data_IF_804619599991
#
_entry.id   IF_804619599991
#
_cell.length_a   1.000
_cell.length_b   1.000
_cell.length_c   1.000
_cell.angle_alpha   90.00
_cell.angle_beta   90.00
_cell.angle_gamma   90.00
#
_symmetry.space_group_name_H-M   'P 1'
#
loop_
_entity.id
_entity.type
_entity.pdbx_description
1 polymer ?
#
# COMPACT_ATOMS: atom_id res chain seq x y z
N UNK A 1 7.98 -39.13 15.23
CA UNK A 1 6.57 -38.81 15.08
C UNK A 1 6.06 -37.59 15.87
N UNK A 2 6.37 -36.54 14.81
CA UNK A 2 5.15 -35.25 15.45
C UNK A 2 3.69 -35.56 15.81
N UNK A 3 3.41 -35.54 16.45
CA UNK A 3 1.76 -35.89 16.63
C UNK A 3 1.22 -34.28 16.60
N UNK A 4 0.31 -34.85 15.51
CA UNK A 4 -0.50 -33.75 15.12
C UNK A 4 -1.31 -33.75 15.85
N UNK A 5 -1.35 -32.06 16.50
CA UNK A 5 -2.10 -31.59 17.62
C UNK A 5 -3.31 -31.29 16.60
N UNK A 6 -4.38 -31.91 16.98
CA UNK A 6 -5.68 -32.03 16.57
C UNK A 6 -6.44 -31.07 17.49
N UNK A 7 -6.70 -29.48 16.76
CA UNK A 7 -7.10 -28.44 17.67
C UNK A 7 -8.57 -29.07 17.36
N UNK A 8 -9.06 -28.56 18.50
CA UNK A 8 -10.43 -28.17 19.03
C UNK A 8 -10.83 -26.90 18.34
N UNK A 9 -12.29 -28.03 17.52
CA UNK A 9 -12.90 -26.92 16.89
C UNK A 9 -13.09 -25.94 17.65
N UNK A 10 -13.21 -24.56 17.72
CA UNK A 10 -13.39 -23.43 17.91
C UNK A 10 -14.76 -23.29 17.88
N UNK A 11 -16.07 -24.10 18.96
CA UNK A 11 -17.14 -23.44 18.95
C UNK A 11 -17.82 -22.42 20.17
N UNK A 12 -17.00 -21.69 20.01
CA UNK A 12 -16.83 -20.27 21.24
C UNK A 12 -18.04 -19.86 20.90
N UNK A 13 -19.28 -20.50 19.51
CA UNK A 13 -20.30 -19.52 18.76
C UNK A 13 -20.31 -17.75 19.70
N UNK A 14 -18.82 -17.11 19.59
CA UNK A 14 -18.39 -15.89 19.07
C UNK A 14 -18.43 -15.15 17.95
N UNK A 15 -19.95 -14.44 17.53
CA UNK A 15 -20.09 -14.16 16.49
C UNK A 15 -18.90 -12.88 15.50
N UNK A 16 -18.40 -12.31 16.61
CA UNK A 16 -17.11 -11.88 16.51
C UNK A 16 -16.13 -12.39 15.99
N UNK A 17 -15.22 -13.44 16.42
CA UNK A 17 -14.58 -14.56 15.62
C UNK A 17 -15.04 -14.87 14.27
N UNK A 18 -16.47 -14.88 14.38
CA UNK A 18 -17.04 -15.63 13.04
C UNK A 18 -16.73 -14.48 12.09
N UNK A 19 -17.20 -13.29 12.13
CA UNK A 19 -16.73 -11.87 11.80
C UNK A 19 -15.34 -11.48 10.83
N UNK A 20 -14.39 -12.30 11.98
CA UNK A 20 -12.86 -11.90 11.57
C UNK A 20 -12.54 -13.14 10.83
N UNK A 21 -12.74 -14.38 11.06
CA UNK A 21 -12.54 -15.67 9.94
C UNK A 21 -13.44 -14.92 8.60
N UNK A 22 -14.55 -14.30 8.36
CA UNK A 22 -15.31 -14.28 7.36
C UNK A 22 -14.92 -13.17 6.68
N UNK A 23 -14.18 -12.20 7.46
CA UNK A 23 -13.73 -10.71 6.57
C UNK A 23 -12.06 -11.13 6.17
N UNK A 24 -11.80 -12.74 6.44
CA UNK A 24 -10.47 -12.99 6.05
C UNK A 24 -8.95 -12.22 7.02
N UNK A 25 -9.39 -11.74 8.18
CA UNK A 25 -8.74 -10.74 8.89
C UNK A 25 -7.76 -11.65 9.82
N UNK A 26 -7.94 -13.09 9.59
CA UNK A 26 -6.96 -13.83 10.36
C UNK A 26 -7.59 -15.18 10.00
N UNK A 27 -6.79 -16.31 10.57
CA UNK A 27 -6.98 -17.83 10.86
C UNK A 27 -6.24 -17.77 12.04
N UNK A 28 -6.54 -19.20 12.44
CA UNK A 28 -5.74 -19.38 13.64
C UNK A 28 -4.50 -19.19 13.38
N UNK A 29 -3.40 -18.43 14.28
CA UNK A 29 -2.16 -18.76 14.33
C UNK A 29 -1.37 -17.31 13.06
N UNK A 30 -2.41 -16.92 12.16
CA UNK A 30 -2.55 -15.87 11.41
C UNK A 30 -3.25 -14.58 11.46
N UNK A 31 -2.51 -13.67 11.32
CA UNK A 31 -3.32 -12.38 11.53
C UNK A 31 -3.16 -11.29 10.35
N UNK A 32 -4.04 -11.08 9.34
CA UNK A 32 -3.84 -9.86 8.17
C UNK A 32 -5.29 -8.98 8.42
N UNK A 33 -4.41 -7.60 7.43
CA UNK A 33 -5.29 -6.69 6.96
C UNK A 33 -5.85 -7.12 5.87
N UNK A 34 -6.75 -7.19 5.55
CA UNK A 34 -7.14 -7.86 4.00
C UNK A 34 -7.59 -6.14 2.89
N UNK A 35 -7.22 -6.46 2.08
CA UNK A 35 -6.95 -5.37 0.72
C UNK A 35 -8.24 -4.49 0.53
N UNK A 36 -9.85 -5.31 0.94
CA UNK A 36 -10.92 -4.72 0.54
C UNK A 36 -11.30 -3.75 1.58
N UNK A 37 -10.15 -3.55 2.71
CA UNK A 37 -10.35 -2.33 3.90
C UNK A 37 -9.81 -1.45 2.91
N UNK A 38 -8.94 -1.59 2.40
CA UNK A 38 -8.68 0.12 1.92
C UNK A 38 -9.69 0.64 1.06
N UNK A 39 -10.43 -0.01 0.47
CA UNK A 39 -11.71 0.44 -0.21
C UNK A 39 -13.27 0.94 0.18
N UNK A 40 -13.04 0.43 1.85
CA UNK A 40 -14.25 0.48 2.87
C UNK A 40 -14.66 2.23 2.55
N UNK A 41 -15.55 2.21 3.35
CA UNK A 41 -16.01 4.23 3.58
C UNK A 41 -14.94 4.73 4.44
N UNK A 42 -14.52 6.08 4.45
CA UNK A 42 -14.00 6.44 5.20
C UNK A 42 -13.93 6.72 6.95
N UNK A 43 -15.00 6.44 7.15
CA UNK A 43 -15.75 6.25 8.67
C UNK A 43 -14.99 4.90 9.15
N UNK A 44 -15.44 4.03 8.01
CA UNK A 44 -14.81 2.68 8.79
C UNK A 44 -13.02 2.32 9.00
N UNK A 45 -12.80 3.05 8.28
CA UNK A 45 -11.39 3.20 7.85
C UNK A 45 -10.45 3.19 8.97
N UNK A 46 -11.18 4.62 9.33
CA UNK A 46 -11.30 5.65 10.33
C UNK A 46 -11.38 5.08 12.28
N UNK A 47 -12.19 4.31 12.04
CA UNK A 47 -12.82 3.78 13.27
C UNK A 47 -11.57 2.13 13.74
N UNK A 48 -10.99 1.76 12.36
CA UNK A 48 -10.47 1.04 12.09
C UNK A 48 -9.13 1.38 12.19
N UNK A 49 -8.77 2.38 12.41
CA UNK A 49 -7.28 2.32 12.47
C UNK A 49 -7.23 3.22 14.00
N UNK A 50 -8.10 3.94 14.65
CA UNK A 50 -8.42 4.30 16.03
C UNK A 50 -8.42 2.91 17.16
N UNK A 51 -8.70 1.83 16.72
CA UNK A 51 -9.32 0.77 17.71
C UNK A 51 -7.32 -0.27 17.11
N UNK A 52 -6.67 0.08 16.40
CA UNK A 52 -5.49 -0.33 16.12
C UNK A 52 -4.42 0.83 17.28
N UNK A 53 -4.51 1.82 16.72
CA UNK A 53 -4.07 3.00 17.31
C UNK A 53 -4.14 2.72 19.12
N UNK A 54 -5.45 2.58 19.47
CA UNK A 54 -5.82 2.01 21.27
C UNK A 54 -5.49 1.29 21.84
N UNK A 55 -4.73 0.00 20.82
CA UNK A 55 -4.31 -1.48 21.19
C UNK A 55 -2.97 -1.29 21.46
N UNK A 56 -2.30 -1.23 20.11
CA UNK A 56 -0.52 -0.97 19.81
C UNK A 56 0.07 0.43 19.75
N UNK A 57 -1.12 1.20 19.68
CA UNK A 57 -0.65 2.86 19.31
C UNK A 57 -0.07 3.16 20.29
N UNK A 58 1.28 4.18 19.82
CA UNK A 58 1.25 5.68 20.70
C UNK A 58 1.28 7.01 20.14
N UNK A 59 0.85 8.05 20.59
CA UNK A 59 0.45 9.29 20.43
C UNK A 59 1.07 10.39 20.84
N UNK A 60 2.06 11.17 20.49
CA UNK A 60 2.75 12.04 20.50
C UNK A 60 2.54 13.35 20.03
N UNK A 61 2.79 14.63 21.11
CA UNK A 61 2.27 15.59 21.20
C UNK A 61 3.97 16.40 20.36
N UNK A 62 3.92 17.22 19.38
CA UNK A 62 5.00 18.12 18.80
C UNK A 62 5.52 18.84 19.52
N UNK A 63 5.21 18.98 20.61
CA UNK A 63 5.64 19.85 21.51
C UNK A 63 7.17 19.30 22.29
N UNK A 64 7.28 18.39 22.31
CA UNK A 64 8.77 18.04 22.87
C UNK A 64 10.05 17.95 22.34
N UNK A 65 9.69 17.49 20.74
CA UNK A 65 10.80 17.65 20.03
C UNK A 65 11.36 18.81 19.22
N UNK A 66 10.91 19.62 19.02
CA UNK A 66 10.83 20.89 18.14
C UNK A 66 11.04 22.27 18.78
N UNK A 67 10.41 22.06 20.00
CA UNK A 67 10.38 23.49 20.51
C UNK A 67 11.82 24.14 21.40
N UNK A 68 12.93 23.07 20.47
CA UNK A 68 14.37 23.41 20.73
C UNK A 68 15.05 24.42 20.20
N UNK A 69 14.55 24.98 18.81
CA UNK A 69 15.28 25.15 17.40
C UNK A 69 14.63 26.80 17.28
N UNK A 70 14.77 28.11 17.53
CA UNK A 70 15.61 29.04 16.70
C UNK A 70 14.34 30.07 16.89
N UNK A 71 14.32 30.86 18.08
CA UNK A 71 13.64 31.97 18.31
C UNK A 71 13.68 33.12 17.31
N UNK A 72 13.28 33.02 15.91
CA UNK A 72 13.11 34.34 14.97
C UNK A 72 11.29 33.85 15.10
N UNK A 73 10.93 34.51 15.72
CA UNK A 73 9.68 35.08 16.07
C UNK A 73 8.75 35.57 15.34
N UNK A 74 7.52 35.41 14.97
CA UNK A 74 6.34 36.53 14.56
C UNK A 74 5.18 36.02 13.27
N UNK A 75 6.05 35.48 11.99
CA UNK A 75 5.17 35.00 10.72
C UNK A 75 4.66 33.53 11.28
N UNK A 76 5.75 32.71 12.03
CA UNK A 76 5.15 31.74 11.91
C UNK A 76 4.47 30.84 13.33
N UNK A 77 3.57 32.23 13.83
CA UNK A 77 2.37 31.86 14.64
C UNK A 77 1.49 30.94 14.45
N UNK A 78 0.82 31.07 13.22
CA UNK A 78 -0.27 30.31 12.65
C UNK A 78 0.36 29.23 12.57
N UNK A 79 1.30 29.03 11.78
CA UNK A 79 1.90 27.55 11.18
C UNK A 79 2.69 26.96 12.22
N UNK A 80 2.69 27.61 13.51
CA UNK A 80 3.17 26.63 14.55
C UNK A 80 1.76 26.11 15.69
N UNK A 81 0.48 27.18 15.56
CA UNK A 81 -0.73 26.51 15.72
C UNK A 81 -1.20 25.00 15.04
N UNK A 82 -1.01 25.52 13.74
CA UNK A 82 -1.26 24.18 12.80
C UNK A 82 -0.74 23.28 13.16
N UNK A 83 0.63 23.12 13.45
CA UNK A 83 1.32 22.19 13.87
C UNK A 83 1.59 20.90 14.80
N UNK A 84 1.19 22.44 15.76
CA UNK A 84 0.69 21.69 17.32
C UNK A 84 -0.66 21.13 17.40
N UNK A 85 -1.85 21.54 16.54
CA UNK A 85 -2.82 21.14 16.93
C UNK A 85 -3.05 19.64 15.98
N UNK A 86 -2.16 18.83 15.62
CA UNK A 86 -2.28 17.24 15.09
C UNK A 86 -0.95 16.46 15.52
N UNK A 87 -1.51 15.60 16.46
CA UNK A 87 -0.69 14.82 16.73
C UNK A 87 0.01 13.71 16.25
N UNK A 88 1.34 13.29 16.24
CA UNK A 88 1.93 12.38 15.39
C UNK A 88 1.66 11.12 16.46
N UNK A 89 0.85 9.80 15.33
CA UNK A 89 0.63 8.57 16.16
C UNK A 89 1.91 7.46 15.39
N UNK A 90 2.14 6.52 16.31
CA UNK A 90 3.04 5.37 15.89
C UNK A 90 2.12 3.89 16.13
N UNK A 91 2.20 3.02 15.38
CA UNK A 91 1.90 2.21 15.34
C UNK A 91 3.00 0.95 15.07
N UNK A 92 2.98 -0.38 15.91
CA UNK A 92 4.30 -1.09 15.92
C UNK A 92 3.22 -2.71 15.85
N UNK A 93 4.08 -3.71 14.68
CA UNK A 93 3.82 -4.95 14.47
C UNK A 93 5.10 -5.80 14.48
N UNK A 94 5.35 -6.86 14.73
CA UNK A 94 5.63 -7.92 14.28
C UNK A 94 5.40 -8.41 12.90
N UNK A 95 3.86 -8.65 11.83
CA UNK A 95 3.11 -9.06 11.07
C UNK A 95 3.70 -8.13 10.46
N UNK A 96 4.06 -8.59 8.90
CA UNK A 96 4.01 -7.47 7.73
C UNK A 96 3.08 -7.73 7.38
N UNK A 97 2.14 -8.66 7.31
CA UNK A 97 0.43 -8.50 6.51
C UNK A 97 -0.15 -7.48 7.56
N UNK A 98 -0.20 -7.27 8.65
CA UNK A 98 -1.02 -6.37 9.22
C UNK A 98 -0.01 -4.82 8.69
N UNK A 99 1.12 -4.61 8.87
CA UNK A 99 1.76 -3.60 8.67
C UNK A 99 1.20 -3.04 6.97
N UNK A 100 1.19 -4.08 6.02
CA UNK A 100 0.91 -3.58 4.86
C UNK A 100 -0.78 -2.99 4.55
N UNK A 101 -1.46 -3.60 5.05
CA UNK A 101 -2.90 -3.40 5.00
C UNK A 101 -3.18 -1.93 6.01
N UNK A 102 -2.52 -2.04 7.11
CA UNK A 102 -2.66 -0.60 7.66
C UNK A 102 -1.99 0.19 6.78
N UNK A 103 -0.56 0.23 6.03
CA UNK A 103 -0.51 0.99 5.54
C UNK A 103 -1.20 1.96 4.12
N UNK A 104 -1.95 0.53 3.44
CA UNK A 104 -2.92 0.93 2.66
C UNK A 104 -4.47 1.58 2.99
N UNK A 105 -4.82 1.56 4.36
CA UNK A 105 -5.95 1.74 4.77
C UNK A 105 -5.43 3.59 5.58
N UNK A 106 -4.22 4.06 5.74
CA UNK A 106 -3.82 5.07 6.15
C UNK A 106 -3.32 5.80 4.62
N UNK A 107 -2.89 5.75 3.63
CA UNK A 107 -2.65 6.11 2.24
C UNK A 107 -4.35 6.69 1.44
N UNK A 108 -5.19 5.52 1.88
CA UNK A 108 -6.34 5.71 1.42
C UNK A 108 -7.11 6.88 2.40
N UNK A 109 -6.48 7.45 3.59
CA UNK A 109 -7.61 8.06 4.35
C UNK A 109 -6.34 9.39 3.99
N UNK A 110 -5.65 9.36 2.93
CA UNK A 110 -4.63 10.99 2.87
C UNK A 110 -3.72 10.81 3.71
N UNK A 111 -3.49 9.56 4.49
CA UNK A 111 -2.30 10.41 5.67
C UNK A 111 -0.98 9.54 5.26
N UNK A 112 0.01 10.47 5.67
CA UNK A 112 1.24 10.27 5.11
C UNK A 112 1.96 9.17 6.09
N UNK A 113 2.41 8.35 5.55
CA UNK A 113 3.04 7.40 6.55
C UNK A 113 4.71 7.17 6.05
N UNK A 114 5.43 6.66 6.90
CA UNK A 114 6.91 6.19 7.11
C UNK A 114 6.84 5.11 7.79
N UNK A 115 7.78 4.26 7.09
CA UNK A 115 8.55 2.59 8.38
C UNK A 115 9.57 2.77 8.31
N UNK A 116 9.80 2.08 9.16
CA UNK A 116 11.30 1.89 10.05
C UNK A 116 10.82 0.44 10.54
N UNK A 117 11.55 -0.56 9.95
CA UNK A 117 11.99 -1.66 10.41
C UNK A 117 13.08 -1.73 11.59
N UNK A 118 12.89 -2.69 12.80
CA UNK A 118 13.87 -3.29 13.66
C UNK A 118 15.10 -4.44 13.27
N UNK A 119 15.85 -4.77 13.39
CA UNK A 119 16.31 -5.85 13.66
C UNK A 119 15.80 -6.61 14.56
N UNK A 120 15.87 -8.19 14.31
CA UNK A 120 16.05 -8.68 15.69
C UNK A 120 16.78 -8.46 16.31
N UNK A 121 16.68 -8.82 17.90
CA UNK A 121 17.85 -8.29 18.91
C UNK A 121 17.43 -9.70 20.67
N UNK A 122 18.22 -9.51 20.56
CA UNK A 122 18.28 -10.21 22.23
C UNK A 122 17.88 -8.83 22.89
N UNK A 123 17.17 -9.08 23.69
CA UNK A 123 17.06 -8.34 25.03
C UNK A 123 16.74 -9.13 26.44
N UNK A 124 17.45 -8.93 27.32
CA UNK A 124 17.58 -9.84 28.60
C UNK A 124 17.08 -11.25 28.46
N UNK A 125 17.86 -12.06 27.55
CA UNK A 125 18.33 -13.00 27.35
C UNK A 125 16.88 -13.69 26.54
N UNK A 126 15.81 -12.62 26.32
CA UNK A 126 14.74 -13.20 25.17
C UNK A 126 15.23 -12.85 23.57
N UNK A 127 14.90 -13.72 22.94
CA UNK A 127 14.66 -13.59 21.56
C UNK A 127 13.61 -12.61 20.50
N UNK A 128 14.00 -11.33 20.31
CA UNK A 128 12.94 -10.53 20.08
C UNK A 128 12.80 -10.45 18.96
N UNK A 129 11.47 -10.81 17.93
CA UNK A 129 11.50 -10.28 16.43
C UNK A 129 11.98 -9.13 15.73
N UNK A 130 12.06 -9.23 14.78
CA UNK A 130 12.05 -7.71 14.03
C UNK A 130 11.25 -7.09 14.19
N UNK A 131 10.70 -5.97 14.01
CA UNK A 131 9.51 -5.01 14.05
C UNK A 131 9.22 -3.67 13.30
N UNK A 132 8.22 -3.70 12.87
CA UNK A 132 8.34 -2.71 12.11
C UNK A 132 7.21 -1.21 12.65
N UNK A 133 7.71 -0.13 12.76
CA UNK A 133 7.20 0.68 13.34
C UNK A 133 6.78 1.55 12.13
N UNK A 134 5.45 1.83 12.09
CA UNK A 134 4.54 2.67 11.42
C UNK A 134 4.11 3.86 12.26
N UNK A 135 5.13 5.12 11.15
CA UNK A 135 4.92 6.69 11.62
C UNK A 135 3.70 7.38 10.77
N UNK A 136 2.53 7.48 11.31
CA UNK A 136 1.38 8.34 10.56
C UNK A 136 2.08 10.08 10.98
N UNK A 137 2.32 10.90 9.91
CA UNK A 137 2.34 12.18 9.83
C UNK A 137 1.31 13.08 10.26
N UNK A 138 1.31 13.90 10.71
CA UNK A 138 0.18 14.48 11.41
C UNK A 138 -0.86 15.55 10.30
N UNK A 139 -2.17 15.21 10.62
CA UNK A 139 -2.80 15.47 9.02
C UNK A 139 -4.47 15.62 10.04
N UNK A 140 -5.66 15.86 8.93
CA UNK A 140 -7.12 16.02 9.64
C UNK A 140 -7.46 15.02 9.52
N UNK A 141 -7.08 14.02 8.89
CA UNK A 141 -7.61 12.52 8.74
C UNK A 141 -6.96 11.84 9.51
N UNK A 142 -5.62 11.67 10.27
CA UNK A 142 -5.22 11.34 11.38
C UNK A 142 -6.11 11.63 12.58
N UNK A 143 -6.27 12.90 12.60
CA UNK A 143 -7.04 13.67 13.83
C UNK A 143 -8.19 13.16 14.27
N UNK A 144 -8.81 13.13 12.85
CA UNK A 144 -10.33 12.66 12.97
C UNK A 144 -10.10 11.04 13.34
N UNK A 145 -9.31 10.14 12.86
CA UNK A 145 -9.25 8.63 13.91
C UNK A 145 -9.19 9.18 14.84
N UNK A 146 -8.12 9.54 15.22
CA UNK A 146 -7.36 9.73 16.78
C UNK A 146 -8.74 10.56 17.97
N UNK A 147 -9.90 11.48 17.27
CA UNK A 147 -10.95 11.54 17.55
C UNK A 147 -11.79 10.84 18.31
N UNK A 148 -11.75 9.59 17.54
CA UNK A 148 -12.60 8.56 17.73
C UNK A 148 -11.86 7.58 18.98
N UNK A 149 -11.04 8.07 19.84
CA UNK A 149 -9.75 7.02 20.30
C UNK A 149 -10.52 6.67 21.76
N UNK A 150 -10.32 5.88 22.69
CA UNK A 150 -11.36 5.71 23.53
C UNK A 150 -10.17 5.99 24.65
N UNK A 151 -9.14 5.84 24.91
CA UNK A 151 -8.07 6.13 25.17
C UNK A 151 -7.24 7.61 25.30
N UNK A 152 -7.65 8.05 26.71
CA UNK A 152 -7.61 10.10 26.59
C UNK A 152 -6.12 10.20 26.53
N UNK A 153 -5.02 10.05 26.62
CA UNK A 153 -3.91 10.14 26.05
C UNK A 153 -3.31 9.77 24.51
N UNK A 154 -4.45 9.13 23.43
CA UNK A 154 -4.07 9.11 22.30
C UNK A 154 -5.10 9.79 21.93
N UNK A 155 -6.52 10.18 22.28
CA UNK A 155 -7.53 11.42 21.73
C UNK A 155 -6.82 12.61 21.31
N UNK A 156 -7.35 12.68 20.06
CA UNK A 156 -7.26 14.16 19.83
C UNK A 156 -8.59 15.09 19.37
N UNK A 157 -8.54 16.00 19.26
CA UNK A 157 -9.66 17.00 19.32
C UNK A 157 -10.32 17.10 17.58
N UNK A 158 -11.25 16.61 17.59
CA UNK A 158 -11.93 16.00 15.88
C UNK A 158 -11.21 17.43 15.26
N UNK A 159 -10.99 17.54 14.08
CA UNK A 159 -10.58 18.89 12.84
C UNK A 159 -12.09 19.38 13.20
N UNK A 160 -12.03 21.06 12.45
CA UNK A 160 -13.24 21.54 12.39
C UNK A 160 -12.97 21.29 10.74
N UNK A 161 -14.42 20.90 10.21
CA UNK A 161 -14.77 20.66 9.04
C UNK A 161 -14.03 20.41 8.34
N UNK A 162 -13.01 19.48 8.14
CA UNK A 162 -11.92 19.28 7.06
C UNK A 162 -12.36 18.43 6.02
N UNK A 163 -12.92 18.66 4.52
CA UNK A 163 -13.04 17.93 3.88
C UNK A 163 -11.82 16.89 3.83
N UNK A 164 -12.12 15.84 2.90
CA UNK A 164 -11.15 14.77 2.45
C UNK A 164 -10.60 15.48 1.03
N UNK A 165 -9.31 15.49 1.40
CA UNK A 165 -8.43 16.37 0.00
C UNK A 165 -7.42 14.62 -0.25
N UNK A 166 -7.51 15.06 -1.86
CA UNK A 166 -6.85 14.09 -2.35
C UNK A 166 -5.22 14.06 -1.86
N UNK A 167 -4.51 13.19 -1.40
CA UNK A 167 -2.78 13.26 -1.41
C UNK A 167 -2.45 12.93 -2.69
N UNK A 168 -1.28 14.22 -3.03
CA UNK A 168 -0.25 13.41 -4.21
C UNK A 168 0.45 12.90 -3.42
N UNK A 169 0.91 11.58 -3.79
CA UNK A 169 2.28 10.76 -3.50
C UNK A 169 2.89 10.85 -4.85
N UNK A 170 4.15 10.75 -4.69
CA UNK A 170 5.26 10.75 -5.47
C UNK A 170 6.19 9.25 -5.37
N UNK A 171 6.77 8.75 -6.00
CA UNK A 171 7.71 7.86 -5.91
C UNK A 171 8.66 7.82 -6.85
N UNK A 172 10.00 7.83 -6.23
CA UNK A 172 11.19 7.56 -7.02
C UNK A 172 11.50 6.24 -7.51
N UNK A 173 11.60 5.73 -8.47
CA UNK A 173 11.97 4.74 -8.80
C UNK A 173 13.15 4.50 -8.63
N UNK A 174 14.11 3.72 -8.42
CA UNK A 174 15.61 3.69 -8.32
C UNK A 174 15.60 2.78 -10.04
N UNK A 175 16.89 3.48 -10.59
CA UNK A 175 17.03 3.24 -11.64
C UNK A 175 17.50 1.76 -11.68
N UNK A 176 18.02 1.79 -10.61
CA UNK A 176 18.86 0.26 -10.81
C UNK A 176 17.98 -1.02 -10.71
N UNK A 177 16.63 -0.96 -10.52
CA UNK A 177 15.39 -1.57 -10.40
C UNK A 177 15.10 -1.82 -11.70
N UNK A 178 14.77 -0.78 -12.70
CA UNK A 178 14.53 -1.06 -13.73
C UNK A 178 15.73 -2.42 -14.57
N UNK A 179 16.42 -1.33 -14.59
CA UNK A 179 17.65 -2.11 -15.49
C UNK A 179 17.91 -3.94 -14.99
N UNK A 180 17.89 -3.90 -13.94
CA UNK A 180 17.95 -5.34 -13.52
C UNK A 180 17.18 -6.10 -13.98
N UNK A 181 15.30 -5.91 -14.12
CA UNK A 181 14.37 -6.86 -14.12
C UNK A 181 14.51 -6.81 -16.41
N UNK A 182 14.65 -5.48 -16.66
CA UNK A 182 15.04 -5.54 -18.33
C UNK A 182 16.42 -6.63 -18.34
N UNK A 183 17.45 -6.34 -17.92
CA UNK A 183 18.50 -7.67 -18.17
C UNK A 183 18.09 -9.11 -17.90
N UNK A 184 17.24 -9.44 -16.79
CA UNK A 184 16.96 -10.89 -16.27
C UNK A 184 15.96 -10.59 -17.85
N UNK A 185 15.11 -10.42 -17.96
CA UNK A 185 14.33 -10.49 -19.17
C UNK A 185 14.94 -10.86 -20.59
N UNK A 186 15.88 -10.34 -21.23
CA UNK A 186 16.96 -9.99 -21.80
C UNK A 186 17.55 -11.54 -22.12
N UNK A 187 18.06 -11.91 -20.55
CA UNK A 187 18.47 -12.92 -20.44
C UNK A 187 17.55 -14.52 -20.78
N UNK A 188 16.52 -14.19 -20.08
CA UNK A 188 15.59 -15.39 -20.11
C UNK A 188 14.93 -15.52 -21.68
N UNK A 189 15.05 -14.66 -22.09
CA UNK A 189 14.45 -14.52 -23.53
C UNK A 189 15.47 -14.85 -24.92
N UNK A 190 17.14 -14.83 -24.84
CA UNK A 190 17.88 -15.39 -25.14
C UNK A 190 17.42 -16.44 -26.25
N UNK A 191 17.56 -16.48 -27.27
CA UNK A 191 17.22 -17.68 -28.38
C UNK A 191 18.64 -18.34 -28.23
N UNK A 192 18.00 -19.82 -27.92
CA UNK A 192 19.63 -20.88 -27.96
C UNK A 192 20.02 -20.87 -29.01
N UNK A 193 21.13 -20.40 -29.18
CA UNK A 193 21.75 -20.40 -30.58
C UNK A 193 22.30 -21.79 -30.77
N UNK A 194 21.08 -22.50 -31.61
CA UNK A 194 21.55 -23.76 -32.64
C UNK A 194 20.51 -24.18 -34.04
N UNK A 195 20.88 -23.37 -35.16
CA UNK A 195 20.90 -23.64 -36.46
C UNK A 195 21.46 -22.82 -36.75
N UNK A 196 21.80 -22.35 -37.48
CA UNK A 196 22.94 -21.92 -39.32
C UNK A 196 21.49 -21.64 -39.89
N UNK A 197 20.95 -20.18 -40.26
CA UNK A 197 20.35 -19.57 -41.11
C UNK A 197 20.34 -19.95 -42.83
N UNK A 198 19.72 -20.70 -43.42
CA UNK A 198 20.03 -20.56 -44.86
C UNK A 198 18.52 -19.75 -45.65
N UNK A 199 18.95 -19.36 -46.23
CA UNK A 199 18.06 -18.08 -46.86
C UNK A 199 16.37 -18.36 -47.21
N UNK A 200 15.77 -17.11 -46.46
CA UNK A 200 14.36 -16.97 -46.78
C UNK A 200 14.31 -15.26 -46.46
N UNK A 201 13.12 -15.05 -47.19
CA UNK A 201 12.51 -13.79 -47.59
C UNK A 201 12.00 -13.30 -46.09
N UNK A 202 12.04 -11.91 -46.68
CA UNK A 202 11.28 -10.33 -45.77
C UNK A 202 9.85 -11.16 -45.61
N UNK A 203 9.68 -11.81 -44.09
CA UNK A 203 8.65 -11.80 -43.42
C UNK A 203 8.83 -11.79 -42.24
N UNK A 204 9.64 -10.71 -41.31
CA UNK A 204 10.11 -10.90 -39.67
C UNK A 204 9.41 -9.60 -39.18
N UNK A 205 8.33 -9.23 -38.85
CA UNK A 205 8.14 -7.95 -38.19
C UNK A 205 6.85 -8.61 -37.09
N UNK A 206 6.17 -9.72 -37.64
CA UNK A 206 5.23 -10.25 -36.27
C UNK A 206 5.36 -11.22 -35.31
N UNK A 207 6.41 -11.08 -35.23
CA UNK A 207 6.86 -12.51 -34.07
C UNK A 207 7.22 -11.84 -32.63
N UNK A 208 7.56 -10.83 -32.74
CA UNK A 208 8.18 -9.75 -31.55
C UNK A 208 7.05 -9.14 -30.26
N UNK A 209 5.95 -9.06 -31.13
CA UNK A 209 5.00 -8.78 -30.53
C UNK A 209 4.38 -9.77 -29.25
N UNK A 210 3.83 -10.49 -29.13
CA UNK A 210 3.88 -11.70 -28.36
C UNK A 210 3.83 -11.99 -26.93
N UNK A 211 5.39 -11.52 -26.93
CA UNK A 211 5.97 -12.17 -25.64
C UNK A 211 6.40 -10.69 -24.73
N UNK A 212 6.84 -9.72 -25.48
CA UNK A 212 6.69 -8.41 -25.07
C UNK A 212 5.44 -7.88 -24.27
N UNK A 213 4.10 -8.23 -25.16
CA UNK A 213 2.76 -8.18 -24.88
C UNK A 213 2.54 -9.31 -23.63
N UNK A 214 3.23 -10.25 -23.55
CA UNK A 214 3.07 -11.20 -22.53
C UNK A 214 3.56 -10.59 -21.07
N UNK A 215 4.94 -10.01 -21.33
CA UNK A 215 5.62 -9.87 -20.28
C UNK A 215 4.49 -8.93 -19.71
N UNK A 216 4.72 -7.22 -20.42
CA UNK A 216 3.84 -6.28 -19.87
C UNK A 216 2.71 -6.58 -19.29
N UNK A 217 1.81 -7.73 -19.94
CA UNK A 217 0.60 -8.24 -19.11
C UNK A 217 1.09 -8.65 -17.76
N UNK A 218 2.23 -9.58 -17.62
CA UNK A 218 2.62 -10.42 -16.56
C UNK A 218 2.82 -9.45 -15.38
N UNK A 219 3.37 -7.64 -15.78
CA UNK A 219 4.01 -6.72 -14.39
C UNK A 219 2.94 -6.19 -14.54
N UNK A 220 1.34 -5.99 -14.94
CA UNK A 220 0.49 -5.51 -14.91
C UNK A 220 -0.41 -6.00 -13.87
N UNK A 221 -0.43 -7.69 -13.93
CA UNK A 221 -0.83 -8.47 -13.29
C UNK A 221 0.15 -8.42 -11.59
N UNK A 222 1.27 -7.96 -12.10
CA UNK A 222 1.93 -7.91 -10.63
C UNK A 222 1.38 -6.80 -9.77
N UNK A 223 0.82 -5.44 -10.75
CA UNK A 223 0.19 -4.27 -10.00
C UNK A 223 -1.73 -4.67 -9.63
N UNK A 224 -2.07 -5.94 -9.79
CA UNK A 224 -3.38 -5.75 -10.06
C UNK A 224 -4.80 -5.20 -11.11
N UNK A 225 -3.82 -5.12 -12.04
CA UNK A 225 -4.27 -4.58 -13.27
C UNK A 225 -5.18 -6.08 -13.52
N UNK A 226 -6.45 -5.88 -14.30
CA UNK A 226 -6.82 -6.78 -14.90
C UNK A 226 -6.34 -7.08 -16.66
N UNK A 227 -6.49 -8.54 -16.71
CA UNK A 227 -5.59 -9.03 -18.00
C UNK A 227 -6.25 -8.76 -19.31
N UNK A 228 -7.55 -8.38 -19.02
CA UNK A 228 -7.96 -7.86 -20.29
C UNK A 228 -7.88 -6.44 -20.35
N UNK A 229 -7.82 -5.75 -19.56
CA UNK A 229 -7.42 -3.90 -20.04
C UNK A 229 -5.65 -3.90 -20.16
N UNK A 230 -4.90 -4.63 -19.90
CA UNK A 230 -3.63 -4.46 -20.08
C UNK A 230 -3.62 -5.06 -21.69
N UNK A 231 -3.49 -6.06 -22.11
CA UNK A 231 -4.31 -6.47 -23.64
C UNK A 231 -5.02 -5.30 -24.31
N UNK A 232 -5.91 -4.97 -24.09
CA UNK A 232 -6.85 -3.93 -24.99
C UNK A 232 -6.33 -3.04 -25.02
N UNK A 233 -5.52 -2.22 -24.10
CA UNK A 233 -3.89 -1.22 -24.49
C UNK A 233 -3.33 -1.34 -25.28
N UNK A 234 -2.26 -2.66 -25.65
CA UNK A 234 -1.36 -2.96 -25.80
C UNK A 234 -2.12 -3.18 -27.57
N UNK A 235 -3.49 -3.84 -27.52
CA UNK A 235 -3.44 -4.06 -28.99
C UNK A 235 -3.87 -2.67 -29.80
N UNK A 236 -4.56 -1.84 -29.21
CA UNK A 236 -4.91 -0.70 -29.91
C UNK A 236 -4.08 0.34 -30.53
N UNK A 237 -2.63 0.57 -29.67
CA UNK A 237 -2.00 1.84 -29.66
C UNK A 237 -0.44 1.52 -29.99
N UNK A 238 0.25 0.67 -30.41
CA UNK A 238 1.53 0.43 -30.68
C UNK A 238 2.32 1.15 -29.76
N UNK A 239 1.87 0.80 -28.16
CA UNK A 239 2.17 1.98 -27.07
C UNK A 239 3.42 1.32 -26.20
N UNK A 240 4.29 2.11 -26.18
CA UNK A 240 5.71 2.01 -24.89
C UNK A 240 4.66 2.26 -23.41
N UNK A 241 5.35 1.18 -22.84
CA UNK A 241 5.09 1.21 -21.11
C UNK A 241 4.89 2.86 -20.52
N UNK A 242 5.83 3.56 -21.20
CA UNK A 242 5.64 5.28 -21.06
C UNK A 242 4.33 5.78 -21.65
N UNK A 243 3.79 5.16 -22.41
CA UNK A 243 2.55 5.66 -22.89
C UNK A 243 1.28 4.85 -21.89
N UNK A 244 1.46 4.56 -21.73
CA UNK A 244 0.58 3.51 -20.78
C UNK A 244 0.23 4.38 -19.40
N UNK A 245 1.74 4.69 -19.10
CA UNK A 245 2.14 5.29 -17.33
C UNK A 245 1.88 7.05 -17.39
N UNK A 246 1.74 7.69 -18.62
CA UNK A 246 1.36 8.96 -19.34
C UNK A 246 -0.17 8.56 -19.11
N UNK A 247 -0.99 7.75 -19.86
CA UNK A 247 -2.49 7.69 -20.30
C UNK A 247 -3.33 7.81 -18.51
N UNK A 248 -2.22 6.42 -17.56
CA UNK A 248 -2.72 6.47 -16.28
C UNK A 248 -2.84 7.66 -15.56
N UNK A 249 -1.73 8.09 -15.74
CA UNK A 249 -1.29 9.46 -15.12
C UNK A 249 -2.51 10.93 -15.18
N UNK A 250 -3.18 10.92 -16.56
CA UNK A 250 -3.83 11.73 -17.07
C UNK A 250 -5.34 11.30 -16.58
N UNK A 251 -5.68 10.04 -16.46
CA UNK A 251 -6.89 9.47 -16.20
C UNK A 251 -7.09 8.90 -14.61
N UNK A 252 -8.48 9.21 -13.76
CA UNK A 252 -8.82 9.35 -12.61
C UNK A 252 -9.15 7.81 -12.12
N UNK A 253 -9.17 7.40 -13.22
CA UNK A 253 -9.82 5.79 -13.76
C UNK A 253 -9.50 4.78 -15.29
N UNK A 254 -8.18 4.18 -15.51
CA UNK A 254 -8.05 3.78 -16.74
C UNK A 254 -9.51 2.67 -16.67
N UNK A 255 -9.36 1.96 -15.82
CA UNK A 255 -10.22 0.42 -16.14
C UNK A 255 -12.08 1.06 -16.28
N UNK A 256 -11.93 2.32 -16.18
CA UNK A 256 -13.85 2.66 -16.05
C UNK A 256 -14.19 3.51 -17.39
N UNK A 257 -12.41 4.36 -17.99
CA UNK A 257 -12.75 4.27 -19.62
C UNK A 257 -13.16 3.13 -20.35
N UNK A 258 -11.66 2.45 -20.42
CA UNK A 258 -11.80 1.34 -21.42
C UNK A 258 -13.35 0.55 -20.93
N UNK A 259 -14.19 0.49 -19.89
CA UNK A 259 -15.15 -0.23 -20.15
C UNK A 259 -16.16 0.72 -20.80
N UNK A 260 -16.28 1.95 -20.68
CA UNK A 260 -17.00 3.05 -21.52
C UNK A 260 -16.41 2.95 -22.82
N UNK A 261 -15.21 3.06 -23.60
CA UNK A 261 -15.21 2.75 -25.18
C UNK A 261 -15.69 0.99 -25.28
N UNK A 262 -15.18 -0.14 -24.18
CA UNK A 262 -16.22 -1.19 -24.88
C UNK A 262 -17.58 -0.90 -25.05
N UNK A 263 -18.32 -0.52 -24.50
CA UNK A 263 -19.66 -0.57 -24.22
C UNK A 263 -20.19 0.70 -25.47
N UNK A 264 -19.37 1.56 -25.83
CA UNK A 264 -19.53 2.46 -26.57
C UNK A 264 -19.49 2.03 -28.44
N UNK A 265 -18.37 1.16 -28.36
CA UNK A 265 -18.20 0.47 -29.94
C UNK A 265 -18.92 -1.41 -29.83
N UNK A 266 -19.70 -1.99 -29.10
CA UNK A 266 -20.10 -2.96 -29.03
C UNK A 266 -22.00 -2.63 -29.31
#
# INVERSE_FOLDING_TARGET
MAKQKKFKSNKTGNPFWHLIVLLGMGTRGSKKVDSFFGDEEHPVMEHFLCGLVDSDGSVESQTNRQMRTTTNEVKDQEALIERTRYKHAVFTNTNQAIIQGVLRIARNLGIKTSVRVSDANVRNGRNNSASSYVYFSPCAALSRALSICSVELKHAPAPPSAPHHSVEYYFTIAPATIRGTIKTLAEQHRPHRHARPTNVSKQYVDGFSTPIIAAIAADFKSFGVPHASAQAFAGVHNATVSDFLLFCSEHEDPDRFYRRQILEYA
#
